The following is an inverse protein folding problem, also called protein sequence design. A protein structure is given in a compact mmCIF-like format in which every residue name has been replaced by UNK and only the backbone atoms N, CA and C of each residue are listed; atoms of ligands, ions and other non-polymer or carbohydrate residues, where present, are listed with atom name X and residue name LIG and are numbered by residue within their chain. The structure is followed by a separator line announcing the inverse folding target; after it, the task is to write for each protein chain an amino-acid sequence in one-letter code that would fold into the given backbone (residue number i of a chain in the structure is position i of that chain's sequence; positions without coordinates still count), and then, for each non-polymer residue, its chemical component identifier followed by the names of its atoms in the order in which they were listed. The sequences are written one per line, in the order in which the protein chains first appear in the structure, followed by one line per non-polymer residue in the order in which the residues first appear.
data_IF_915581515787
#
_entry.id   IF_915581515787
#
_cell.length_a   1.000
_cell.length_b   1.000
_cell.length_c   1.000
_cell.angle_alpha   90.00
_cell.angle_beta   90.00
_cell.angle_gamma   90.00
#
_symmetry.space_group_name_H-M   'P 1'
#
loop_
_entity.id
_entity.type
_entity.pdbx_description
1 polymer ?
#
# COMPACT_ATOMS: atom_id res chain seq x y z
N UNK A 1 -12.29 -4.14 3.81
CA UNK A 1 -11.64 -2.86 2.80
C UNK A 1 -11.73 -1.87 4.01
N UNK A 2 -10.32 -0.56 3.61
CA UNK A 2 -10.56 0.55 4.25
C UNK A 2 -11.83 1.66 3.81
N UNK A 3 -12.45 0.77 3.17
CA UNK A 3 -13.87 2.12 2.92
C UNK A 3 -14.63 1.51 4.54
N UNK A 4 -14.24 2.05 5.63
CA UNK A 4 -14.81 2.21 6.95
C UNK A 4 -14.96 3.25 7.59
N UNK A 5 -15.85 3.44 8.12
CA UNK A 5 -16.13 4.70 8.93
C UNK A 5 -15.41 5.39 10.16
N UNK A 6 -14.26 4.49 10.15
CA UNK A 6 -12.61 4.49 10.86
C UNK A 6 -11.66 3.81 10.40
N UNK A 7 -10.43 4.59 10.02
CA UNK A 7 -9.45 4.20 9.46
C UNK A 7 -8.30 4.46 10.54
N UNK A 8 -7.31 4.16 10.58
CA UNK A 8 -6.42 4.30 11.26
C UNK A 8 -4.90 4.66 10.40
N UNK A 9 -3.84 5.42 10.08
CA UNK A 9 -2.82 5.23 9.33
C UNK A 9 -1.72 5.40 10.24
N UNK A 10 -1.02 4.05 9.80
CA UNK A 10 0.36 4.36 10.38
C UNK A 10 1.26 4.78 9.16
N UNK A 11 1.88 6.09 9.77
CA UNK A 11 2.98 6.65 9.00
C UNK A 11 4.50 6.64 10.00
N UNK A 12 5.78 7.21 8.94
CA UNK A 12 6.35 7.39 9.55
C UNK A 12 6.67 9.14 10.02
N UNK A 13 7.29 8.86 11.06
CA UNK A 13 7.24 10.74 12.49
C UNK A 13 6.91 11.69 11.43
N UNK A 14 8.08 11.67 10.32
CA UNK A 14 8.45 12.55 9.16
C UNK A 14 7.37 13.09 8.22
N UNK A 15 7.11 11.83 7.86
CA UNK A 15 5.85 12.26 7.06
C UNK A 15 4.68 12.42 6.97
N UNK A 16 4.57 12.71 8.58
CA UNK A 16 3.04 13.72 9.03
C UNK A 16 2.27 14.41 8.28
N UNK A 17 3.33 15.54 7.68
CA UNK A 17 2.01 16.65 7.51
C UNK A 17 1.77 16.37 6.20
N UNK A 18 3.06 15.34 5.37
CA UNK A 18 2.80 14.46 3.76
C UNK A 18 1.04 13.94 4.17
N UNK A 19 1.28 13.44 4.95
CA UNK A 19 0.01 12.30 5.13
C UNK A 19 -1.45 12.86 5.60
N UNK A 20 -1.10 13.56 6.29
CA UNK A 20 -2.35 15.03 6.71
C UNK A 20 -3.29 15.38 5.47
N UNK A 21 -1.84 15.91 4.75
CA UNK A 21 -2.46 16.74 2.80
C UNK A 21 -3.04 15.82 2.34
N UNK A 22 -2.27 14.63 2.20
CA UNK A 22 -2.76 13.18 0.97
C UNK A 22 -4.13 12.89 2.05
N UNK A 23 -4.31 12.37 3.14
CA UNK A 23 -5.58 11.92 3.49
C UNK A 23 -6.65 12.99 3.11
N UNK A 24 -6.45 14.47 3.38
CA UNK A 24 -7.99 15.33 3.34
C UNK A 24 -8.11 15.36 1.86
N UNK A 25 -7.11 15.14 1.03
CA UNK A 25 -7.44 15.00 -0.39
C UNK A 25 -8.10 13.36 -0.66
N UNK A 26 -7.60 12.54 -0.39
CA UNK A 26 -8.12 11.18 -0.21
C UNK A 26 -9.64 11.16 0.28
N UNK A 27 -9.77 11.65 1.22
CA UNK A 27 -11.14 11.85 2.20
C UNK A 27 -12.70 12.57 0.81
N UNK A 28 -11.81 13.84 0.29
CA UNK A 28 -12.95 14.23 -0.93
C UNK A 28 -13.19 13.26 -1.69
N UNK A 29 -12.20 12.25 -2.04
CA UNK A 29 -11.96 11.86 -3.59
C UNK A 29 -12.85 10.52 -3.01
N UNK A 30 -12.97 10.01 -1.64
CA UNK A 30 -13.29 9.09 -1.10
C UNK A 30 -15.29 8.84 -1.23
N UNK A 31 -15.79 10.45 -0.54
CA UNK A 31 -16.63 11.15 -0.48
C UNK A 31 -17.37 10.70 -1.53
N UNK A 32 -16.97 11.60 -2.83
CA UNK A 32 -17.31 11.60 -4.46
C UNK A 32 -17.57 10.32 -4.88
N UNK A 33 -16.82 9.08 -4.43
CA UNK A 33 -17.10 8.00 -5.19
C UNK A 33 -17.95 6.94 -4.03
N UNK A 34 -17.48 6.69 -3.14
CA UNK A 34 -18.59 5.98 -2.54
C UNK A 34 -20.06 6.51 -1.35
N UNK A 35 -19.96 8.13 -1.85
CA UNK A 35 -21.08 8.90 -0.65
C UNK A 35 -21.01 8.84 0.72
N UNK A 36 -19.77 8.20 1.26
CA UNK A 36 -19.66 7.76 2.87
C UNK A 36 -18.23 8.99 3.33
N UNK A 37 -18.60 8.84 4.43
CA UNK A 37 -17.39 9.75 5.51
C UNK A 37 -16.73 8.73 6.40
N UNK A 38 -15.71 9.29 6.45
CA UNK A 38 -14.65 8.38 7.00
C UNK A 38 -13.68 8.95 7.95
N UNK A 39 -13.81 8.86 9.19
CA UNK A 39 -12.62 9.25 10.08
C UNK A 39 -11.01 8.88 10.12
N UNK A 40 -10.44 9.35 9.54
CA UNK A 40 -8.73 9.05 10.07
C UNK A 40 -7.90 9.21 11.01
N UNK A 41 -7.72 8.38 11.86
CA UNK A 41 -6.94 8.69 13.15
C UNK A 41 -4.92 8.40 12.37
N UNK A 42 -4.71 9.27 12.76
CA UNK A 42 -2.82 8.93 12.14
C UNK A 42 -2.04 8.28 13.48
N UNK A 43 -1.55 7.63 13.05
CA UNK A 43 -0.56 6.76 14.02
C UNK A 43 1.12 6.88 13.95
N UNK A 44 2.03 7.67 14.62
CA UNK A 44 2.84 7.56 13.96
C UNK A 44 4.35 6.27 14.82
N UNK A 45 3.44 5.41 14.16
CA UNK A 45 4.02 3.47 14.50
C UNK A 45 5.49 3.33 13.43
N UNK A 46 5.78 3.81 12.31
CA UNK A 46 6.74 3.07 11.42
C UNK A 46 7.74 3.60 11.66
N UNK A 47 8.36 2.37 11.42
CA UNK A 47 10.34 2.60 11.59
C UNK A 47 10.66 4.08 10.66
N UNK A 48 11.52 4.96 11.23
CA UNK A 48 12.47 5.92 11.00
C UNK A 48 13.26 5.28 9.90
N UNK A 49 13.73 4.12 9.26
CA UNK A 49 14.56 3.71 8.48
C UNK A 49 13.59 2.74 7.41
N UNK A 50 12.56 3.01 7.39
CA UNK A 50 11.74 2.68 6.38
C UNK A 50 11.86 3.85 5.44
N UNK A 51 11.72 3.31 4.24
CA UNK A 51 11.47 3.73 2.87
C UNK A 51 10.35 4.80 2.71
N UNK A 52 9.50 4.54 3.35
CA UNK A 52 8.18 5.78 3.99
C UNK A 52 6.73 4.77 3.12
N UNK A 53 5.75 5.78 3.02
CA UNK A 53 4.37 5.01 2.70
C UNK A 53 3.78 4.64 3.85
N UNK A 54 2.51 4.40 4.08
CA UNK A 54 1.40 4.07 5.06
C UNK A 54 0.84 2.75 5.29
N UNK A 55 0.44 2.62 5.83
CA UNK A 55 -0.49 0.78 6.71
C UNK A 55 -1.73 1.29 6.86
N UNK A 56 -3.12 1.22 6.37
CA UNK A 56 -4.07 1.59 6.85
C UNK A 56 -4.34 0.12 7.81
N UNK A 57 -5.05 0.56 8.83
CA UNK A 57 -5.90 -0.48 9.31
C UNK A 57 -7.34 0.10 9.51
N UNK A 58 -8.21 -0.85 9.97
CA UNK A 58 -9.42 -0.74 10.62
C UNK A 58 -10.56 -1.99 11.20
N UNK A 59 -11.51 -1.61 11.66
CA UNK A 59 -11.66 -3.06 12.87
C UNK A 59 -10.89 -3.22 13.51
N UNK A 60 -10.31 -2.27 14.41
CA UNK A 60 -9.81 -2.26 15.82
C UNK A 60 -8.61 -3.10 15.16
N UNK A 61 -7.50 -3.12 14.20
CA UNK A 61 -6.66 -3.58 13.53
C UNK A 61 -6.53 -5.31 12.91
N UNK A 62 -7.81 -5.60 12.87
CA UNK A 62 -8.23 -6.90 11.98
C UNK A 62 -7.99 -7.02 10.85
N UNK A 63 -8.12 -5.28 10.32
CA UNK A 63 -7.67 -5.38 8.81
C UNK A 63 -6.97 -4.85 8.62
N UNK A 64 -5.78 -5.00 7.66
CA UNK A 64 -4.65 -3.84 7.38
C UNK A 64 -4.14 -4.23 6.49
N UNK A 65 -3.97 -3.30 5.45
CA UNK A 65 -3.16 -2.72 4.17
C UNK A 65 -2.07 -2.21 4.53
N UNK A 66 -1.29 -3.02 3.90
CA UNK A 66 0.56 -2.11 3.93
C UNK A 66 0.50 -1.70 2.45
N UNK A 67 0.77 -0.55 2.51
CA UNK A 67 1.18 0.51 1.16
C UNK A 67 2.34 1.43 1.59
N UNK A 68 3.33 0.81 2.17
CA UNK A 68 4.28 1.03 2.23
C UNK A 68 5.17 0.70 0.98
N UNK A 69 6.12 1.46 0.43
CA UNK A 69 7.04 1.76 -0.66
C UNK A 69 7.89 -0.22 -0.94
N UNK A 70 7.92 -0.32 0.82
CA UNK A 70 9.21 -1.69 0.22
C UNK A 70 7.73 -2.73 -0.05
N UNK A 71 6.35 -2.69 0.67
CA UNK A 71 5.85 -3.91 0.25
C UNK A 71 4.82 -3.93 -1.14
N UNK A 72 4.88 -2.86 -1.74
CA UNK A 72 4.57 -2.23 -3.10
C UNK A 72 5.69 -2.86 -4.25
N UNK A 73 7.11 -2.67 -3.95
CA UNK A 73 8.20 -2.93 -4.10
C UNK A 73 8.15 -4.69 -4.05
N UNK A 74 8.04 -5.05 -3.14
CA UNK A 74 8.00 -7.02 -2.91
C UNK A 74 6.52 -7.53 -3.74
N UNK A 75 5.73 -6.90 -3.76
CA UNK A 75 4.62 -7.24 -4.94
C UNK A 75 4.72 -7.45 -6.27
N UNK A 76 5.40 -6.42 -6.57
CA UNK A 76 5.82 -5.79 -7.61
C UNK A 76 7.13 -7.00 -8.22
N UNK A 77 7.75 -7.11 -7.51
CA UNK A 77 9.03 -8.38 -7.62
C UNK A 77 8.60 -9.31 -7.89
N UNK A 78 7.61 -9.97 -7.10
CA UNK A 78 7.15 -11.41 -6.91
C UNK A 78 6.50 -11.75 -8.22
N UNK A 79 5.61 -10.54 -8.97
CA UNK A 79 4.94 -10.67 -10.34
C UNK A 79 5.69 -10.98 -11.36
N UNK A 80 6.99 -9.75 -11.01
CA UNK A 80 7.91 -9.67 -12.23
C UNK A 80 8.86 -10.32 -12.41
N UNK A 81 9.11 -11.58 -11.36
CA UNK A 81 10.39 -12.35 -11.57
C UNK A 81 10.23 -13.45 -13.01
N UNK A 82 9.23 -14.16 -13.35
CA UNK A 82 8.85 -14.71 -14.76
C UNK A 82 9.63 -13.83 -15.76
N UNK A 83 9.52 -12.96 -15.60
CA UNK A 83 9.88 -11.86 -16.84
C UNK A 83 11.50 -11.65 -16.62
N UNK A 84 11.86 -11.46 -15.68
CA UNK A 84 12.95 -10.59 -15.26
C UNK A 84 14.27 -12.39 -15.62
N UNK A 85 13.58 -13.28 -15.22
CA UNK A 85 14.35 -14.35 -15.51
C UNK A 85 14.81 -14.98 -16.53
N UNK A 86 13.32 -14.69 -17.23
CA UNK A 86 13.68 -14.65 -19.26
C UNK A 86 14.27 -13.82 -19.58
N UNK A 87 14.33 -12.57 -19.13
CA UNK A 87 15.49 -11.56 -20.33
C UNK A 87 16.66 -11.50 -19.59
N UNK A 88 16.81 -12.07 -18.23
CA UNK A 88 18.03 -12.09 -17.56
C UNK A 88 18.67 -13.45 -18.18
N UNK A 89 18.09 -14.64 -18.58
CA UNK A 89 18.87 -15.80 -18.41
C UNK A 89 18.23 -16.57 -19.96
N UNK A 90 17.48 -15.84 -20.65
CA UNK A 90 16.80 -16.45 -21.88
C UNK A 90 15.87 -17.54 -21.71
N UNK A 91 15.13 -17.90 -22.75
CA UNK A 91 14.16 -18.79 -22.99
C UNK A 91 14.38 -20.10 -22.24
N UNK A 92 13.59 -21.02 -21.34
CA UNK A 92 13.69 -22.63 -21.12
C UNK A 92 13.44 -22.85 -21.93
N UNK A 93 14.41 -23.80 -22.63
CA UNK A 93 14.13 -24.87 -24.24
C UNK A 93 13.18 -25.99 -23.77
N UNK A 94 13.24 -26.49 -22.49
CA UNK A 94 12.13 -27.49 -22.09
C UNK A 94 10.90 -26.77 -21.40
N UNK A 95 10.69 -25.55 -21.63
CA UNK A 95 9.00 -25.42 -21.24
C UNK A 95 8.50 -25.19 -22.61
N UNK A 96 7.85 -26.01 -22.51
CA UNK A 96 6.63 -26.26 -23.87
C UNK A 96 5.37 -25.66 -24.24
N UNK A 97 4.78 -25.08 -22.90
CA UNK A 97 3.59 -24.43 -23.02
C UNK A 97 4.12 -23.14 -22.04
N UNK A 98 3.42 -21.64 -22.75
CA UNK A 98 3.39 -20.33 -21.94
C UNK A 98 2.31 -20.24 -21.44
N UNK A 99 1.39 -20.71 -20.55
CA UNK A 99 -0.21 -20.67 -20.10
C UNK A 99 -0.15 -20.45 -18.23
#
# INVERSE_FOLDING_TARGET
MLLAPGVTLAHRPKDTELVKKAAESAQKKYKEVSGRESQVEYEASLPDDSAGGVVGSTMAGRIKVDNTLAERLHILEEKMLPELRHDLFGLNENRKFYT
#
